data_IF_482558815992
#
_entry.id   IF_482558815992
#
_cell.length_a   1.000
_cell.length_b   1.000
_cell.length_c   1.000
_cell.angle_alpha   90.00
_cell.angle_beta   90.00
_cell.angle_gamma   90.00
#
_symmetry.space_group_name_H-M   'P 1'
#
loop_
_entity.id
_entity.type
_entity.pdbx_description
1 polymer ?
#
# COMPACT_ATOMS: atom_id res chain seq x y z
N UNK A 1 -14.25 -17.33 -0.25
CA UNK A 1 -12.88 -17.05 0.04
C UNK A 1 -13.23 -16.36 1.41
N UNK A 2 -12.28 -16.74 2.43
CA UNK A 2 -12.22 -16.53 3.78
C UNK A 2 -12.14 -14.90 3.30
N UNK A 3 -12.35 -14.01 4.50
CA UNK A 3 -11.77 -12.77 4.64
C UNK A 3 -11.54 -12.19 6.11
N UNK A 4 -11.02 -11.22 5.89
CA UNK A 4 -10.48 -10.53 7.68
C UNK A 4 -10.48 -9.00 8.06
N UNK A 5 -11.48 -8.65 8.80
CA UNK A 5 -11.41 -6.89 8.81
C UNK A 5 -10.28 -6.35 9.02
N UNK A 6 -10.28 -5.28 8.40
CA UNK A 6 -8.86 -4.72 8.52
C UNK A 6 -8.89 -3.19 8.89
N UNK A 7 -8.24 -2.28 9.33
CA UNK A 7 -8.45 -0.77 9.61
C UNK A 7 -7.35 -0.47 8.23
N UNK A 8 -7.89 0.60 7.14
CA UNK A 8 -7.21 0.76 6.02
C UNK A 8 -6.19 1.63 6.20
N UNK A 9 -6.04 2.24 7.70
CA UNK A 9 -4.85 3.21 7.80
C UNK A 9 -3.52 1.90 8.35
N UNK A 10 -4.20 0.52 8.77
CA UNK A 10 -2.95 -0.19 8.91
C UNK A 10 -2.58 -1.32 7.90
N UNK A 11 -2.94 -1.19 6.45
CA UNK A 11 -3.41 -1.97 5.53
C UNK A 11 -1.87 -1.69 4.98
N UNK A 12 -0.91 -2.79 4.47
CA UNK A 12 -0.04 -2.56 3.56
C UNK A 12 -0.08 -2.57 2.07
N UNK A 13 0.95 -2.01 1.20
CA UNK A 13 0.89 -1.73 0.20
C UNK A 13 -0.06 -2.94 -0.69
N UNK A 14 0.43 -4.34 -0.94
CA UNK A 14 -0.37 -5.42 -1.55
C UNK A 14 -1.71 -5.09 -1.62
N UNK A 15 -1.93 -4.96 -0.07
CA UNK A 15 -3.50 -4.61 0.61
C UNK A 15 -4.23 -3.79 -0.29
N UNK A 16 -3.29 -2.50 0.11
CA UNK A 16 -4.12 -1.47 -0.74
C UNK A 16 -3.85 -1.76 -1.74
N UNK A 17 -3.31 -1.75 -2.62
CA UNK A 17 -3.55 -2.13 -4.33
C UNK A 17 -4.41 -3.09 -4.40
N UNK A 18 -4.83 -4.10 -3.77
CA UNK A 18 -6.11 -5.35 -3.97
C UNK A 18 -7.11 -4.05 -3.80
N UNK A 19 -7.65 -3.59 -2.52
CA UNK A 19 -8.62 -2.43 -2.32
C UNK A 19 -8.84 -1.36 -3.38
N UNK A 20 -7.51 -0.94 -4.31
CA UNK A 20 -7.84 -0.20 -5.01
C UNK A 20 -8.56 -0.61 -6.20
N UNK A 21 -8.23 -2.69 -6.54
CA UNK A 21 -8.93 -3.02 -7.54
C UNK A 21 -10.31 -3.08 -7.18
N UNK A 22 -10.31 -3.06 -6.28
CA UNK A 22 -12.04 -3.58 -5.76
C UNK A 22 -12.79 -2.16 -6.18
N UNK A 23 -12.36 -0.73 -4.95
CA UNK A 23 -12.81 0.51 -5.84
C UNK A 23 -13.18 0.72 -7.32
N UNK A 24 -11.67 0.24 -7.91
CA UNK A 24 -12.37 0.35 -9.27
C UNK A 24 -12.92 -0.28 -10.38
N UNK A 25 -13.66 -1.18 -9.35
CA UNK A 25 -14.57 -2.38 -9.94
C UNK A 25 -13.70 -3.71 -10.72
N UNK A 26 -12.43 -3.38 -10.80
CA UNK A 26 -11.53 -4.50 -11.79
C UNK A 26 -11.63 -5.66 -11.62
N UNK A 27 -11.58 -6.40 -12.81
CA UNK A 27 -11.88 -8.04 -12.42
C UNK A 27 -10.79 -8.63 -11.75
N UNK A 28 -10.96 -9.24 -10.33
CA UNK A 28 -10.01 -9.77 -9.29
C UNK A 28 -10.10 -11.35 -9.69
N UNK A 29 -8.88 -12.01 -9.67
CA UNK A 29 -9.18 -13.20 -9.99
C UNK A 29 -7.59 -13.87 -8.63
N UNK A 30 -8.06 -15.14 -7.49
CA UNK A 30 -6.85 -15.32 -7.35
C UNK A 30 -6.98 -16.47 -8.72
N UNK A 31 -5.04 -16.86 -9.19
CA UNK A 31 -4.14 -17.44 -8.96
C UNK A 31 -4.82 -17.92 -10.62
N UNK A 32 -4.85 -17.18 -11.89
CA UNK A 32 -5.95 -17.72 -12.99
C UNK A 32 -5.12 -18.66 -13.67
N UNK A 33 -3.75 -18.60 -13.61
CA UNK A 33 -3.06 -19.65 -14.38
C UNK A 33 -2.28 -20.77 -13.55
N UNK A 34 -2.91 -20.85 -11.78
CA UNK A 34 -2.53 -22.11 -10.85
C UNK A 34 -1.04 -22.02 -11.05
N UNK A 35 -0.55 -21.22 -10.63
CA UNK A 35 1.08 -20.89 -10.92
C UNK A 35 1.15 -21.76 -9.63
N UNK A 36 0.81 -21.44 -8.32
CA UNK A 36 0.70 -22.05 -7.01
C UNK A 36 0.89 -20.74 -5.73
N UNK A 37 0.86 -21.86 -4.80
CA UNK A 37 0.66 -20.66 -2.99
C UNK A 37 2.30 -20.07 -3.30
N UNK A 38 3.77 -20.87 -3.68
CA UNK A 38 4.97 -20.98 -3.56
C UNK A 38 5.67 -20.41 -4.87
N UNK A 39 5.06 -20.43 -6.06
CA UNK A 39 5.75 -19.43 -6.90
C UNK A 39 5.66 -17.48 -6.74
N UNK A 40 6.67 -17.29 -6.89
CA UNK A 40 6.80 -15.84 -7.58
C UNK A 40 5.66 -15.14 -8.14
N UNK A 41 4.63 -16.24 -8.57
CA UNK A 41 3.84 -15.50 -9.65
C UNK A 41 2.28 -15.69 -9.15
N UNK A 42 2.01 -16.71 -8.07
CA UNK A 42 0.85 -17.14 -7.35
C UNK A 42 0.52 -15.38 -6.51
N UNK A 43 -1.13 -15.89 -6.38
CA UNK A 43 -1.59 -14.66 -5.63
C UNK A 43 -2.61 -14.12 -6.29
N UNK A 44 -3.16 -12.88 -5.95
CA UNK A 44 -4.10 -12.07 -7.17
C UNK A 44 -3.41 -11.04 -7.84
N UNK A 45 -4.45 -11.20 -8.96
CA UNK A 45 -4.47 -10.50 -10.43
C UNK A 45 -5.70 -9.67 -10.95
N UNK A 46 -5.03 -8.34 -11.44
CA UNK A 46 -6.48 -8.19 -12.10
C UNK A 46 -5.82 -8.70 -13.52
N UNK A 47 -7.45 -9.35 -13.74
CA UNK A 47 -7.55 -10.46 -14.72
C UNK A 47 -8.99 -10.18 -15.83
N UNK A 48 -8.87 -9.42 -16.30
CA UNK A 48 -10.11 -9.30 -17.76
C UNK A 48 -9.30 -9.62 -19.24
N UNK A 49 -10.49 -11.31 -19.32
CA UNK A 49 -10.51 -12.32 -20.06
C UNK A 49 -10.25 -11.53 -21.85
N UNK A 50 -10.96 -10.29 -21.87
CA UNK A 50 -10.66 -9.78 -23.24
C UNK A 50 -9.75 -9.62 -23.87
N UNK A 51 -9.20 -10.12 -25.12
CA UNK A 51 -7.80 -10.09 -25.77
C UNK A 51 -6.86 -9.08 -25.79
N UNK A 52 -7.65 -7.50 -25.60
CA UNK A 52 -6.86 -6.60 -24.75
C UNK A 52 -6.69 -6.32 -23.53
N UNK A 53 -7.33 -7.29 -22.67
CA UNK A 53 -7.81 -6.83 -21.50
C UNK A 53 -5.92 -7.06 -20.32
N UNK A 54 -6.68 -6.54 -19.01
CA UNK A 54 -5.30 -6.41 -18.05
C UNK A 54 -5.00 -7.80 -17.21
N UNK A 55 -4.13 -8.19 -17.56
CA UNK A 55 -3.75 -9.58 -17.14
C UNK A 55 -2.05 -9.12 -16.07
N UNK A 56 -2.29 -8.21 -15.04
CA UNK A 56 -1.73 -7.45 -14.14
C UNK A 56 -1.79 -8.47 -12.41
N UNK A 57 -0.65 -9.09 -12.18
CA UNK A 57 -0.39 -8.80 -10.82
C UNK A 57 -0.33 -7.87 -9.96
N UNK A 58 -1.38 -8.08 -8.52
CA UNK A 58 -1.41 -7.20 -7.41
C UNK A 58 -0.38 -6.93 -6.89
N UNK A 59 0.00 -5.80 -6.71
CA UNK A 59 1.56 -5.43 -5.82
C UNK A 59 2.42 -5.52 -6.69
N UNK A 60 2.32 -5.99 -8.07
CA UNK A 60 3.89 -6.08 -9.13
C UNK A 60 3.58 -4.90 -10.13
N UNK A 61 2.83 -5.37 -11.29
CA UNK A 61 2.21 -4.64 -12.32
C UNK A 61 1.46 -3.65 -12.47
N UNK A 62 0.44 -4.24 -10.98
CA UNK A 62 -0.99 -3.53 -10.91
C UNK A 62 -0.39 -2.90 -9.48
N UNK A 63 0.24 -1.90 -9.30
CA UNK A 63 1.21 -1.23 -7.73
C UNK A 63 0.61 -0.10 -7.93
N UNK A 64 -0.73 0.48 -7.88
CA UNK A 64 -1.29 2.01 -7.79
C UNK A 64 -0.56 2.91 -6.38
N UNK A 65 -0.49 2.02 -5.47
CA UNK A 65 1.02 2.36 -3.99
C UNK A 65 2.19 2.51 -4.73
N UNK A 66 3.08 1.83 -5.45
CA UNK A 66 4.19 2.92 -6.28
C UNK A 66 4.10 3.43 -7.33
N UNK A 67 3.52 3.38 -8.29
CA UNK A 67 3.22 3.39 -9.57
C UNK A 67 2.14 5.15 -9.92
N UNK A 68 2.65 5.95 -10.16
CA UNK A 68 1.96 7.26 -9.86
C UNK A 68 1.09 7.15 -11.39
N UNK A 69 1.74 6.01 -12.33
CA UNK A 69 1.03 6.56 -14.26
C UNK A 69 -0.50 5.20 -13.53
N UNK A 70 -0.27 4.74 -12.91
CA UNK A 70 -1.56 3.95 -12.09
C UNK A 70 -2.75 4.83 -10.95
N UNK A 71 -2.36 5.44 -10.38
CA UNK A 71 -2.91 6.23 -9.38
C UNK A 71 -3.15 7.87 -9.70
N UNK A 72 -2.25 8.88 -10.20
CA UNK A 72 -2.88 9.92 -10.50
C UNK A 72 -3.88 9.94 -11.28
N UNK A 73 -4.56 9.51 -12.60
CA UNK A 73 -5.76 9.20 -13.09
C UNK A 73 -6.96 8.70 -12.29
N UNK A 74 -6.75 7.98 -11.02
CA UNK A 74 -7.75 7.25 -9.99
C UNK A 74 -7.73 8.97 -8.84
N UNK A 75 -6.69 9.81 -8.48
CA UNK A 75 -6.61 11.14 -7.59
C UNK A 75 -7.32 12.16 -8.60
N UNK A 76 -7.04 12.42 -9.78
CA UNK A 76 -7.72 13.21 -10.11
C UNK A 76 -8.92 12.92 -10.18
N UNK A 77 -9.68 11.93 -10.78
CA UNK A 77 -11.41 11.59 -10.93
C UNK A 77 -11.63 11.87 -9.42
N UNK A 78 -10.96 11.09 -8.11
CA UNK A 78 -11.83 11.21 -7.09
C UNK A 78 -11.17 12.65 -6.27
N UNK A 79 -11.08 13.63 -6.86
CA UNK A 79 -10.43 15.20 -6.34
C UNK A 79 -9.36 14.99 -4.92
N UNK A 80 -8.99 14.17 -5.25
CA UNK A 80 -8.08 13.73 -3.80
C UNK A 80 -6.51 14.67 -3.78
N UNK A 81 -6.57 15.43 -2.56
CA UNK A 81 -5.35 16.27 -2.36
C UNK A 81 -4.66 15.75 -1.43
N UNK A 82 -2.96 15.85 -2.11
CA UNK A 82 -1.89 15.40 -1.15
C UNK A 82 -1.04 16.69 -0.70
N UNK A 83 -0.84 16.52 0.38
CA UNK A 83 0.12 17.72 1.00
C UNK A 83 1.70 16.57 1.90
N UNK A 84 2.72 17.38 1.79
CA UNK A 84 3.65 17.02 2.91
C UNK A 84 2.33 16.69 3.98
N UNK A 85 2.91 16.20 5.13
CA UNK A 85 2.36 15.74 6.62
C UNK A 85 2.71 16.92 7.65
N UNK A 86 2.00 18.40 8.07
CA UNK A 86 2.77 18.38 8.50
C UNK A 86 1.91 19.00 9.96
N UNK A 87 2.26 19.43 11.19
CA UNK A 87 1.77 19.45 12.75
C UNK A 87 2.18 18.35 13.03
N UNK A 88 1.68 18.68 14.59
CA UNK A 88 1.95 17.86 15.94
C UNK A 88 1.90 16.36 15.72
N UNK A 89 1.03 15.59 14.91
CA UNK A 89 0.88 14.44 15.19
C UNK A 89 0.62 13.99 13.99
N UNK A 90 1.40 14.66 12.37
CA UNK A 90 1.71 14.21 11.56
C UNK A 90 3.21 13.17 11.65
N UNK A 91 3.23 11.85 11.03
CA UNK A 91 4.72 11.55 10.85
C UNK A 91 5.53 11.96 10.18
N UNK A 92 6.83 12.45 11.25
CA UNK A 92 7.85 13.05 10.60
C UNK A 92 7.85 12.37 9.18
N UNK A 93 8.29 13.34 8.34
CA UNK A 93 8.62 13.53 7.00
C UNK A 93 7.23 11.91 6.14
N UNK A 94 5.87 11.94 6.70
CA UNK A 94 5.35 11.69 6.36
C UNK A 94 4.27 12.63 5.07
N UNK A 95 2.93 11.94 4.25
CA UNK A 95 2.62 12.77 3.63
C UNK A 95 0.99 12.82 3.97
N UNK A 96 0.00 13.23 3.96
CA UNK A 96 -1.55 13.87 4.05
C UNK A 96 -2.37 14.09 2.74
N UNK A 97 -3.28 12.89 2.72
CA UNK A 97 -4.62 12.86 1.29
C UNK A 97 -5.59 13.05 2.15
N UNK A 98 -6.56 14.27 1.19
CA UNK A 98 -7.94 14.56 1.60
C UNK A 98 -8.69 14.53 0.40
N UNK A 99 -9.91 14.09 0.38
CA UNK A 99 -10.66 14.36 -1.02
C UNK A 99 -12.10 15.10 -0.52
N UNK A 100 -12.90 15.74 -1.36
CA UNK A 100 -13.91 16.44 -1.04
C UNK A 100 -15.08 16.06 -1.06
N UNK A 101 -16.31 15.95 -0.35
CA UNK A 101 -16.33 16.91 0.36
C UNK A 101 -15.69 16.28 1.98
N UNK A 102 -15.27 15.24 2.19
CA UNK A 102 -15.42 14.93 3.59
C UNK A 102 -14.29 16.04 3.90
N UNK A 103 -15.07 16.32 5.22
CA UNK A 103 -14.31 17.17 6.18
C UNK A 103 -13.42 16.31 7.49
N UNK A 104 -13.41 15.25 7.10
CA UNK A 104 -12.40 14.19 7.84
C UNK A 104 -10.97 14.42 8.23
N UNK A 105 -10.28 13.60 9.36
CA UNK A 105 -8.98 13.72 9.45
C UNK A 105 -8.26 13.61 7.98
N UNK A 106 -7.11 14.13 7.46
CA UNK A 106 -6.25 13.49 6.70
C UNK A 106 -5.84 12.13 6.74
N UNK A 107 -6.21 11.21 5.95
CA UNK A 107 -5.19 9.87 5.73
C UNK A 107 -3.82 10.36 5.89
N UNK A 108 -3.21 9.57 6.46
CA UNK A 108 -1.23 9.28 6.40
C UNK A 108 -1.19 8.22 5.77
N UNK A 109 0.13 8.44 4.88
CA UNK A 109 1.38 7.12 4.28
C UNK A 109 2.48 7.47 4.28
N UNK A 110 2.96 7.12 3.98
CA UNK A 110 4.90 7.38 3.78
C UNK A 110 5.05 7.78 2.72
N UNK A 111 4.04 7.48 2.17
CA UNK A 111 4.35 8.34 0.09
C UNK A 111 2.84 8.94 -0.06
N UNK A 112 3.35 9.93 -1.15
CA UNK A 112 1.78 10.79 -1.58
C UNK A 112 0.79 9.52 -2.01
N UNK A 113 1.18 8.54 -2.64
CA UNK A 113 0.96 7.42 -3.30
C UNK A 113 -0.35 6.74 -2.16
N UNK A 114 0.09 6.41 -0.86
CA UNK A 114 -0.22 5.87 -0.11
C UNK A 114 -0.99 6.38 0.77
N UNK A 115 -0.88 7.52 1.18
CA UNK A 115 -1.67 8.47 1.35
C UNK A 115 -3.20 8.36 0.50
N UNK A 116 -2.85 8.75 -0.49
CA UNK A 116 -3.93 9.18 -1.87
C UNK A 116 -5.09 7.33 -1.70
N UNK A 117 -4.23 6.73 -1.80
CA UNK A 117 -5.18 5.13 -1.85
C UNK A 117 -5.76 4.88 -0.74
N UNK A 118 -5.33 5.36 0.65
CA UNK A 118 -6.06 5.45 1.78
C UNK A 118 -6.67 5.94 1.93
N UNK A 119 -7.23 7.48 1.32
CA UNK A 119 -7.84 8.11 1.34
C UNK A 119 -8.92 8.02 0.12
N UNK A 120 -8.75 7.56 -0.80
CA UNK A 120 -9.60 6.55 -2.17
C UNK A 120 -10.53 5.34 -1.30
N UNK A 121 -9.53 4.57 -0.29
CA UNK A 121 -10.56 3.58 -0.30
C UNK A 121 -11.38 4.02 1.05
N UNK A 122 -10.96 4.53 1.98
CA UNK A 122 -12.03 4.93 2.99
C UNK A 122 -13.02 5.66 2.75
N UNK A 123 -13.24 6.87 1.43
CA UNK A 123 -14.40 7.32 0.95
C UNK A 123 -15.11 6.25 0.42
N UNK A 124 -14.63 5.30 -0.32
CA UNK A 124 -15.55 4.16 -1.47
C UNK A 124 -15.94 3.13 -0.60
N UNK A 125 -15.31 2.43 0.13
CA UNK A 125 -15.60 1.56 0.88
C UNK A 125 -15.84 1.67 3.04
N UNK A 126 -15.18 2.81 2.99
CA UNK A 126 -15.12 3.15 4.46
C UNK A 126 -13.66 2.77 5.15
N UNK A 127 -13.91 3.42 6.58
CA UNK A 127 -12.16 2.87 7.55
C UNK A 127 -11.75 1.85 7.73
N UNK A 128 -12.98 0.43 7.74
CA UNK A 128 -13.01 -0.65 7.94
C UNK A 128 -12.97 -1.62 6.99
N UNK A 129 -12.25 -2.45 6.07
CA UNK A 129 -12.48 -3.11 5.45
C UNK A 129 -12.37 -4.62 5.33
N UNK A 130 -13.05 -5.38 4.79
CA UNK A 130 -12.71 -7.44 4.87
C UNK A 130 -11.66 -7.00 3.25
N UNK A 131 -10.80 -8.02 4.00
CA UNK A 131 -9.33 -8.13 2.79
C UNK A 131 -9.50 -9.75 2.78
N UNK A 132 -9.39 -10.42 1.82
CA UNK A 132 -8.51 -11.86 1.62
C UNK A 132 -7.60 -12.44 3.02
N UNK A 133 -7.79 -13.03 3.79
CA UNK A 133 -7.28 -14.04 5.17
C UNK A 133 -5.02 -14.38 4.46
N UNK A 134 -5.26 -14.49 2.63
CA UNK A 134 -3.59 -15.10 2.18
C UNK A 134 -3.11 -13.80 1.90
N UNK A 135 -4.12 -12.48 1.79
CA UNK A 135 -2.94 -11.28 1.98
C UNK A 135 -2.43 -10.67 2.98
N UNK A 136 -2.39 -11.12 4.02
CA UNK A 136 -2.27 -11.03 5.48
C UNK A 136 -1.11 -12.20 5.69
N UNK A 137 -1.42 -13.30 5.51
CA UNK A 137 0.01 -13.79 5.90
C UNK A 137 1.17 -13.99 5.20
N UNK A 138 0.98 -13.38 3.78
CA UNK A 138 2.44 -13.24 3.24
C UNK A 138 3.66 -12.23 3.66
N UNK A 139 2.84 -11.15 4.51
CA UNK A 139 4.03 -10.58 5.26
C UNK A 139 5.69 -11.21 5.39
N UNK A 140 6.21 -10.48 4.89
CA UNK A 140 7.48 -11.13 4.73
C UNK A 140 7.79 -11.59 6.34
N UNK A 141 8.54 -12.54 7.02
CA UNK A 141 8.99 -12.70 8.00
C UNK A 141 10.26 -11.48 8.12
N UNK A 142 10.13 -10.75 8.97
CA UNK A 142 11.59 -9.69 9.47
C UNK A 142 12.56 -10.63 10.03
N UNK A 143 13.39 -11.07 9.25
CA UNK A 143 14.30 -11.66 9.60
C UNK A 143 14.83 -10.93 10.92
N UNK A 144 15.19 -10.97 11.88
CA UNK A 144 15.74 -10.80 13.64
C UNK A 144 17.21 -11.12 13.14
N UNK A 145 17.82 -10.28 12.67
CA UNK A 145 19.25 -10.15 13.29
C UNK A 145 19.84 -8.87 13.60
N UNK A 146 19.95 -8.97 14.76
CA UNK A 146 20.48 -7.58 15.97
C UNK A 146 21.11 -8.40 17.01
N UNK A 147 22.88 -7.91 16.84
CA UNK A 147 23.78 -7.86 17.81
C UNK A 147 24.85 -8.53 17.46
N UNK A 148 25.84 -8.41 17.41
CA UNK A 148 26.99 -7.34 18.53
C UNK A 148 27.62 -6.34 17.75
N UNK A 149 27.20 -4.86 18.94
CA UNK A 149 28.03 -3.67 19.29
C UNK A 149 29.55 -4.54 19.46
N UNK A 150 30.14 -3.28 19.05
CA UNK A 150 31.47 -3.05 19.83
C UNK A 150 31.84 -2.03 19.48
N UNK A 151 31.75 -0.54 20.51
CA UNK A 151 32.24 1.01 21.00
C UNK A 151 33.50 1.12 20.77
N UNK A 152 34.28 1.70 20.64
CA UNK A 152 35.39 2.36 21.00
C UNK A 152 36.05 3.90 20.27
N UNK A 153 35.11 4.91 20.56
CA UNK A 153 35.72 5.88 20.58
C UNK A 153 37.32 6.52 21.56
N UNK A 154 38.72 6.75 20.99
CA UNK A 154 39.02 8.37 21.82
C UNK A 154 40.44 8.40 21.23
N UNK A 155 39.84 9.51 20.98
CA UNK A 155 41.33 10.72 20.18
C UNK A 155 42.25 10.98 21.54
N UNK A 156 43.50 11.01 21.47
CA UNK A 156 44.28 12.14 21.65
C UNK A 156 45.19 12.22 20.92
N UNK A 157 45.61 13.66 20.36
CA UNK A 157 46.80 14.17 19.97
C UNK A 157 47.46 14.62 21.71
N UNK A 158 49.14 14.84 21.71
CA UNK A 158 49.75 15.40 20.75
C UNK A 158 51.20 15.23 20.75
N UNK A 159 51.83 15.40 19.60
CA UNK A 159 53.28 15.77 20.07
C UNK A 159 54.20 15.09 19.05
N UNK A 160 55.18 15.68 18.14
CA UNK A 160 56.60 16.01 18.17
C UNK A 160 56.81 16.66 16.89
#
# INVERSE_FOLDING_TARGET
>A
MKTISIKVSEANNTQLDWLMAKCEGLPIRRDPMAFGVSSANGGYWVWDETPSGRMSRIGKEYSPTNDPALMWPITHRAKIATRPAVGRHAPADGWQATTWPTLDWPHQGETSLVAAARCHITSTLGPVVDVPIDLIEIAPQVSQDQSAADEQTADPAPGH
#
